data_IF_459939740577
#
_entry.id   IF_459939740577
#
_cell.length_a   1.000
_cell.length_b   1.000
_cell.length_c   1.000
_cell.angle_alpha   90.00
_cell.angle_beta   90.00
_cell.angle_gamma   90.00
#
_symmetry.space_group_name_H-M   'P 1'
#
loop_
_entity.id
_entity.type
_entity.pdbx_description
1 polymer ?
#
# COMPACT_ATOMS: atom_id res chain seq x y z
N UNK A 1 -16.65 2.02 3.09
CA UNK A 1 -16.11 3.55 3.03
C UNK A 1 -15.32 4.07 4.30
N UNK A 2 -15.35 3.41 5.80
CA UNK A 2 -15.05 3.79 6.77
C UNK A 2 -13.51 3.09 6.80
N UNK A 3 -13.33 1.83 6.61
CA UNK A 3 -11.86 1.45 6.07
C UNK A 3 -11.14 1.51 5.16
N UNK A 4 -11.72 2.38 3.79
CA UNK A 4 -10.93 2.47 2.75
C UNK A 4 -10.32 4.01 3.45
N UNK A 5 -11.32 5.01 4.32
CA UNK A 5 -10.64 6.31 4.93
C UNK A 5 -9.40 6.01 5.79
N UNK A 6 -9.42 5.01 6.49
CA UNK A 6 -8.69 4.87 7.46
C UNK A 6 -7.08 4.36 7.01
N UNK A 7 -7.23 3.43 6.07
CA UNK A 7 -6.35 2.66 5.19
C UNK A 7 -5.48 3.88 4.21
N UNK A 8 -6.29 4.72 3.85
CA UNK A 8 -5.38 5.75 2.94
C UNK A 8 -5.13 7.28 4.26
N UNK A 9 -5.57 7.02 4.96
CA UNK A 9 -5.28 8.27 6.78
C UNK A 9 -3.70 7.80 6.89
N UNK A 10 -3.57 6.14 7.07
CA UNK A 10 -2.13 5.53 7.18
C UNK A 10 -1.48 5.78 6.25
N UNK A 11 -1.97 5.94 4.91
CA UNK A 11 -0.71 6.04 3.87
C UNK A 11 -0.33 7.34 3.94
N UNK A 12 -0.77 8.29 4.03
CA UNK A 12 -0.51 9.83 4.17
C UNK A 12 -0.17 9.81 5.61
N UNK A 13 -0.10 9.49 6.87
CA UNK A 13 1.04 9.44 7.89
C UNK A 13 2.09 8.99 8.00
N UNK A 14 2.02 7.53 6.60
CA UNK A 14 3.01 6.75 6.40
C UNK A 14 4.17 7.81 5.59
N UNK A 15 3.79 8.28 4.14
CA UNK A 15 4.94 9.41 3.52
C UNK A 15 5.09 10.45 4.35
N UNK A 16 4.36 11.42 5.36
CA UNK A 16 4.86 12.02 5.80
C UNK A 16 5.41 11.48 7.10
N UNK A 17 5.63 10.67 7.79
CA UNK A 17 6.86 9.73 8.55
C UNK A 17 8.09 9.58 7.63
N UNK A 18 7.94 9.01 6.76
CA UNK A 18 9.06 9.14 6.18
C UNK A 18 10.09 10.82 5.17
N UNK A 19 8.85 11.77 5.24
CA UNK A 19 9.64 12.83 4.44
C UNK A 19 10.41 13.45 6.04
N UNK A 20 9.94 13.12 7.17
CA UNK A 20 10.91 13.53 8.45
C UNK A 20 12.25 12.70 8.43
N UNK A 21 11.83 11.36 8.07
CA UNK A 21 12.90 10.46 8.54
C UNK A 21 13.97 10.83 7.43
N UNK A 22 14.17 11.17 6.15
CA UNK A 22 14.61 11.80 4.62
C UNK A 22 14.93 13.27 5.33
N UNK A 23 14.59 13.71 6.72
CA UNK A 23 15.05 15.00 6.93
C UNK A 23 14.47 16.36 5.97
N UNK A 24 13.22 15.91 5.17
CA UNK A 24 12.57 16.90 4.37
C UNK A 24 11.61 18.03 5.32
N UNK A 25 12.23 18.92 5.36
CA UNK A 25 10.99 20.31 5.79
C UNK A 25 10.45 21.50 4.95
N UNK A 26 10.47 21.20 3.56
CA UNK A 26 10.80 22.37 2.58
C UNK A 26 8.88 22.82 2.64
N UNK A 27 8.67 21.23 2.31
CA UNK A 27 7.07 21.63 1.96
C UNK A 27 5.91 20.64 3.49
N UNK A 28 4.82 21.66 3.71
CA UNK A 28 3.87 21.11 4.81
C UNK A 28 3.72 19.80 4.53
N UNK A 29 3.30 19.34 5.77
CA UNK A 29 3.16 17.83 5.96
C UNK A 29 1.41 17.46 5.86
N UNK A 30 0.52 18.86 5.35
CA UNK A 30 -0.65 18.23 4.60
C UNK A 30 -0.63 17.96 2.62
N UNK A 31 0.51 18.95 2.53
CA UNK A 31 1.14 18.37 1.14
C UNK A 31 1.55 16.99 0.62
N UNK A 32 2.03 16.27 1.56
CA UNK A 32 2.44 14.80 1.46
C UNK A 32 0.83 14.19 1.57
N UNK A 33 0.03 14.93 2.37
CA UNK A 33 -1.24 13.84 2.69
C UNK A 33 -1.81 14.11 1.54
N UNK A 34 -2.14 15.34 0.98
CA UNK A 34 -2.88 15.24 -0.28
C UNK A 34 -1.85 14.38 -1.54
N UNK A 35 -0.63 14.26 -1.61
CA UNK A 35 0.49 13.94 -2.41
C UNK A 35 -0.35 12.71 -2.64
N UNK A 36 -0.02 11.88 -1.82
CA UNK A 36 -0.77 10.58 -1.48
C UNK A 36 -1.93 9.82 -2.20
N UNK A 37 -2.64 10.74 -1.88
CA UNK A 37 -4.17 10.46 -2.10
C UNK A 37 -3.88 10.88 -3.80
N UNK A 38 -3.91 11.64 -4.49
CA UNK A 38 -3.80 11.79 -5.60
C UNK A 38 -3.15 10.25 -6.60
N UNK A 39 -1.59 10.46 -5.70
CA UNK A 39 -0.54 9.32 -6.08
C UNK A 39 -1.26 7.75 -6.10
N UNK A 40 -1.94 7.63 -5.08
CA UNK A 40 -2.82 6.46 -5.17
C UNK A 40 -4.05 6.10 -6.11
N UNK A 41 -4.93 6.97 -6.58
CA UNK A 41 -5.65 7.00 -7.57
C UNK A 41 -5.02 6.91 -8.91
N UNK A 42 -4.08 7.09 -9.14
CA UNK A 42 -2.96 6.70 -10.47
C UNK A 42 -2.82 5.46 -10.53
N UNK A 43 -2.31 4.69 -9.15
CA UNK A 43 -2.40 2.97 -9.19
C UNK A 43 -4.05 2.33 -9.51
N UNK A 44 -4.52 2.84 -10.04
CA UNK A 44 -5.99 1.95 -10.61
C UNK A 44 -5.21 2.04 -12.02
N UNK A 45 -4.91 2.72 -12.46
CA UNK A 45 -4.43 2.78 -14.01
C UNK A 45 -3.79 1.33 -14.23
N UNK A 46 -4.14 0.09 -15.18
CA UNK A 46 -3.72 -0.81 -15.22
C UNK A 46 -2.25 -1.15 -15.95
N UNK A 47 -1.60 -0.28 -15.99
CA UNK A 47 -0.27 -0.12 -16.93
C UNK A 47 0.66 -1.11 -15.95
N UNK A 48 0.47 -0.62 -14.76
CA UNK A 48 1.69 -1.35 -13.64
C UNK A 48 0.62 -2.36 -12.47
N UNK A 49 1.70 -3.70 -12.24
CA UNK A 49 0.68 -4.62 -11.25
C UNK A 49 0.28 -3.80 -10.08
N UNK A 50 -0.14 -3.88 -9.31
CA UNK A 50 0.04 -3.53 -7.48
C UNK A 50 0.26 -1.83 -7.69
N UNK A 51 -0.04 -0.88 -8.88
CA UNK A 51 -0.14 0.92 -8.99
C UNK A 51 1.92 0.97 -8.87
N UNK A 52 2.53 -0.08 -8.72
CA UNK A 52 3.89 0.23 -8.05
C UNK A 52 4.34 0.45 -9.18
N UNK A 53 5.72 1.98 -8.98
CA UNK A 53 6.16 2.45 -9.99
C UNK A 53 5.42 3.93 -10.63
N UNK A 54 4.24 3.24 -10.92
CA UNK A 54 3.39 4.80 -11.44
C UNK A 54 3.23 6.01 -10.35
N UNK A 55 2.59 5.22 -9.21
CA UNK A 55 2.71 5.96 -7.91
C UNK A 55 3.70 6.91 -7.51
N UNK A 56 4.85 5.86 -7.52
CA UNK A 56 6.23 6.50 -7.05
C UNK A 56 6.31 7.66 -8.13
N UNK A 57 6.35 7.68 -9.34
CA UNK A 57 6.36 8.70 -10.42
C UNK A 57 5.54 9.54 -10.22
N UNK A 58 4.81 9.83 -10.26
CA UNK A 58 3.05 10.50 -10.25
C UNK A 58 3.89 11.86 -8.31
N UNK A 59 4.17 10.66 -7.52
CA UNK A 59 4.56 11.33 -6.29
C UNK A 59 5.47 12.00 -6.53
N UNK A 60 6.41 11.59 -7.03
CA UNK A 60 8.10 12.28 -7.29
C UNK A 60 7.98 13.31 -8.50
N UNK A 61 7.22 13.49 -9.45
CA UNK A 61 6.71 14.70 -10.08
C UNK A 61 5.90 15.85 -9.02
N UNK A 62 5.05 15.24 -8.55
CA UNK A 62 4.45 16.40 -7.73
C UNK A 62 5.50 17.02 -6.57
N UNK A 63 6.46 15.89 -5.76
CA UNK A 63 7.17 16.31 -5.05
C UNK A 63 8.40 17.64 -5.92
N UNK A 64 8.80 17.13 -6.79
CA UNK A 64 9.95 18.04 -7.62
C UNK A 64 8.91 18.95 -8.03
N UNK A 65 7.83 19.32 -8.09
CA UNK A 65 6.99 20.55 -8.42
C UNK A 65 6.89 21.10 -7.29
N UNK A 66 7.45 20.70 -6.01
CA UNK A 66 6.68 21.41 -5.10
C UNK A 66 8.30 21.87 -3.96
N UNK A 67 9.11 22.03 -5.31
CA UNK A 67 10.64 21.99 -4.80
C UNK A 67 11.42 21.69 -3.55
N UNK A 68 11.21 20.12 -3.56
CA UNK A 68 11.38 19.01 -2.69
C UNK A 68 12.84 18.47 -3.50
N UNK A 69 13.98 18.78 -2.87
CA UNK A 69 15.57 18.15 -3.40
C UNK A 69 14.96 17.02 -4.52
N UNK A 70 15.63 16.97 -4.96
CA UNK A 70 15.19 16.15 -6.35
C UNK A 70 15.88 14.77 -5.56
N UNK A 71 16.91 14.41 -4.47
CA UNK A 71 17.42 13.16 -3.84
C UNK A 71 15.98 12.66 -2.75
N UNK A 72 15.93 13.55 -2.27
CA UNK A 72 14.12 13.80 -1.27
C UNK A 72 13.05 13.25 -2.32
N UNK A 73 12.84 14.21 -3.03
CA UNK A 73 11.72 13.55 -4.04
C UNK A 73 11.60 12.18 -4.56
N UNK A 74 12.59 11.40 -4.66
CA UNK A 74 12.84 10.49 -5.57
C UNK A 74 12.79 9.31 -4.31
N UNK A 75 13.84 9.73 -3.12
CA UNK A 75 13.78 8.89 -1.96
C UNK A 75 12.19 8.29 -1.22
N UNK A 76 11.47 9.42 -0.93
CA UNK A 76 10.44 9.08 -0.71
C UNK A 76 9.73 8.23 -0.94
N UNK A 77 9.03 8.27 -2.37
CA UNK A 77 8.02 7.56 -2.82
C UNK A 77 8.70 5.85 -2.82
N UNK A 78 10.28 5.70 -3.03
CA UNK A 78 10.91 4.50 -3.13
C UNK A 78 10.82 3.62 -1.87
N UNK A 79 11.26 4.46 -0.53
CA UNK A 79 10.47 4.33 0.68
C UNK A 79 9.56 4.01 0.65
N UNK A 80 8.51 4.39 0.63
CA UNK A 80 7.30 4.40 0.65
C UNK A 80 7.06 2.65 -0.26
N UNK A 81 7.26 2.51 -1.30
CA UNK A 81 7.07 1.02 -2.13
C UNK A 81 7.71 0.46 -1.11
N UNK A 82 9.09 0.38 -0.67
CA UNK A 82 9.54 -1.02 0.42
C UNK A 82 8.90 -1.26 1.69
N UNK A 83 8.67 -0.03 2.22
CA UNK A 83 7.13 -0.31 3.48
C UNK A 83 6.25 -1.84 2.83
N UNK A 84 5.65 -1.04 1.86
CA UNK A 84 4.53 -1.84 1.47
C UNK A 84 4.96 -2.92 0.52
N UNK A 85 6.26 -3.50 0.29
CA UNK A 85 6.81 -5.08 -0.19
C UNK A 85 6.62 -5.43 0.96
N UNK A 86 7.55 -4.58 1.97
CA UNK A 86 7.48 -5.72 3.28
C UNK A 86 6.32 -6.18 4.12
N UNK A 87 5.43 -5.47 3.77
CA UNK A 87 4.03 -6.44 4.70
C UNK A 87 3.28 -6.93 3.59
N UNK A 88 3.70 -6.98 2.64
CA UNK A 88 3.08 -7.90 1.44
C UNK A 88 3.77 -9.27 1.48
N UNK A 89 5.46 -9.23 2.07
CA UNK A 89 5.56 -10.47 2.40
C UNK A 89 5.71 -10.61 3.53
N UNK A 90 5.12 -9.77 4.49
CA UNK A 90 4.94 -10.48 5.76
C UNK A 90 3.34 -11.72 5.78
N UNK A 91 2.68 -10.87 5.09
CA UNK A 91 1.39 -11.71 4.63
C UNK A 91 2.20 -12.63 3.83
N UNK A 92 2.98 -12.82 2.67
CA UNK A 92 2.59 -14.09 1.75
C UNK A 92 3.37 -14.75 2.63
N UNK A 93 4.47 -15.01 3.88
CA UNK A 93 4.95 -15.82 4.74
C UNK A 93 3.59 -16.27 5.19
N UNK A 94 2.66 -15.49 6.16
CA UNK A 94 1.45 -16.01 6.59
C UNK A 94 0.66 -16.98 5.86
N UNK A 95 0.60 -16.71 4.97
CA UNK A 95 -0.12 -17.27 3.96
C UNK A 95 0.23 -18.98 3.42
N UNK A 96 2.05 -18.86 3.10
CA UNK A 96 2.66 -20.19 3.48
C UNK A 96 2.68 -20.86 4.77
N UNK A 97 3.04 -20.45 5.22
CA UNK A 97 3.14 -20.74 6.85
C UNK A 97 1.55 -21.10 7.62
N UNK A 98 0.31 -20.29 7.49
CA UNK A 98 -1.02 -20.58 8.10
C UNK A 98 -1.55 -22.06 7.10
N UNK A 99 -1.76 -23.21 7.74
CA UNK A 99 -2.27 -24.32 7.73
C UNK A 99 -3.78 -23.82 7.17
N UNK A 100 -4.30 -23.18 6.16
CA UNK A 100 -6.24 -23.08 5.96
C UNK A 100 -6.38 -24.75 6.48
N UNK A 101 -7.41 -24.02 7.06
CA UNK A 101 -7.97 -25.32 8.34
C UNK A 101 -8.83 -25.64 6.85
N UNK A 102 -9.09 -26.56 6.12
CA UNK A 102 -9.82 -27.08 5.46
C UNK A 102 -11.25 -26.88 5.83
N UNK A 103 -12.20 -26.34 5.47
CA UNK A 103 -13.56 -26.45 5.81
C UNK A 103 -13.73 -28.06 5.62
N UNK A 104 -14.05 -28.49 7.25
CA UNK A 104 -14.92 -29.98 7.35
C UNK A 104 -16.24 -29.91 6.56
N UNK A 105 -15.93 -30.71 5.40
CA UNK A 105 -17.16 -31.12 4.75
C UNK A 105 -18.38 -31.41 5.39
N UNK A 106 -19.75 -30.49 5.83
CA UNK A 106 -20.49 -31.29 6.21
C UNK A 106 -20.99 -32.89 5.86
N UNK A 107 -20.67 -33.57 5.99
CA UNK A 107 -21.56 -35.34 6.59
C UNK A 107 -23.01 -34.72 6.68
N UNK A 108 -23.46 -34.18 5.38
CA UNK A 108 -24.99 -34.82 5.18
C UNK A 108 -24.88 -36.02 4.69
N UNK A 109 -25.48 -37.07 5.80
CA UNK A 109 -25.24 -38.42 5.27
C UNK A 109 -26.73 -38.61 4.81
N UNK A 110 -26.63 -39.28 3.63
CA UNK A 110 -27.69 -39.85 2.59
C UNK A 110 -27.40 -41.33 3.16
N UNK A 111 -28.28 -41.69 4.27
CA UNK A 111 -28.70 -43.26 4.10
C UNK A 111 -29.80 -43.88 2.84
N UNK A 112 -29.07 -43.91 2.22
CA UNK A 112 -30.07 -44.84 0.94
C UNK A 112 -29.81 -46.35 1.80
N UNK A 113 -31.13 -46.70 1.95
CA UNK A 113 -31.46 -47.75 2.46
C UNK A 113 -31.91 -49.13 1.89
N UNK A 114 -30.81 -49.76 1.64
CA UNK A 114 -30.41 -51.06 1.20
C UNK A 114 -31.33 -52.19 1.20
N UNK A 115 -32.27 -52.75 0.48
CA UNK A 115 -33.18 -54.11 0.57
C UNK A 115 -34.14 -53.90 1.12
#
# INVERSE_FOLDING_TARGET
>A
ILMSIVVHSFNGFTLIALSNAVSENTVSKHYYFFTIQISNTSGIIPVFPGGVGLRDVITQKILSSAKVDKINATMIPICFTLVFTFWSFIGALFFIFGKLKKPEDENTGENVIEE
#
